data_IF_097623161986
#
_entry.id   IF_097623161986
#
_cell.length_a   1.000
_cell.length_b   1.000
_cell.length_c   1.000
_cell.angle_alpha   90.00
_cell.angle_beta   90.00
_cell.angle_gamma   90.00
#
_symmetry.space_group_name_H-M   'P 1'
#
loop_
_entity.id
_entity.type
_entity.pdbx_description
1 polymer ?
#
# COMPACT_ATOMS: atom_id res chain seq x y z
N UNK A 1 65.26 -8.59 12.72
CA UNK A 1 64.10 -8.14 12.31
C UNK A 1 63.59 -7.63 11.78
N UNK A 2 62.28 -8.25 10.71
CA UNK A 2 61.48 -7.91 9.61
C UNK A 2 60.03 -7.29 9.81
N UNK A 3 59.97 -6.02 9.85
CA UNK A 3 59.22 -5.32 9.59
C UNK A 3 58.03 -4.96 8.66
N UNK A 4 56.81 -6.07 8.87
CA UNK A 4 55.56 -6.19 7.95
C UNK A 4 54.96 -4.89 7.83
N UNK A 5 54.84 -4.05 6.83
CA UNK A 5 53.81 -2.80 6.92
C UNK A 5 52.98 -3.48 6.19
N UNK A 6 51.53 -3.10 7.37
CA UNK A 6 49.93 -3.26 7.61
C UNK A 6 49.64 -1.63 6.78
N UNK A 7 49.24 -2.00 5.23
CA UNK A 7 48.21 -0.80 5.30
C UNK A 7 46.91 -1.04 4.87
N UNK A 8 46.25 0.39 5.46
CA UNK A 8 44.71 0.18 6.15
C UNK A 8 43.87 0.11 4.36
N UNK A 9 43.05 -0.92 4.07
CA UNK A 9 42.29 -0.62 3.00
C UNK A 9 41.54 0.07 3.36
N UNK A 10 41.19 1.45 2.44
CA UNK A 10 39.86 2.27 2.58
C UNK A 10 39.34 1.95 2.22
N UNK A 11 38.25 1.32 2.94
CA UNK A 11 36.52 1.01 1.66
C UNK A 11 36.11 2.16 1.38
N UNK A 12 36.00 1.66 0.32
CA UNK A 12 34.98 2.92 -0.97
C UNK A 12 33.62 2.59 -0.72
N UNK A 13 32.95 2.99 0.24
CA UNK A 13 31.18 2.81 -0.05
C UNK A 13 31.29 3.67 -1.14
N UNK A 14 30.92 3.16 -2.45
CA UNK A 14 30.23 3.58 -3.31
C UNK A 14 28.91 3.59 -3.40
N UNK A 15 28.21 4.52 -3.19
CA UNK A 15 26.61 4.84 -3.00
C UNK A 15 26.68 4.78 -4.48
N UNK A 16 25.73 3.45 -5.03
CA UNK A 16 25.25 3.63 -6.25
C UNK A 16 23.93 4.06 -6.05
N UNK A 17 23.87 5.35 -6.46
CA UNK A 17 22.86 6.37 -7.03
C UNK A 17 22.34 5.71 -8.40
N UNK A 18 21.32 4.53 -8.62
CA UNK A 18 21.16 4.31 -9.88
C UNK A 18 19.65 5.65 -9.88
N UNK A 19 20.12 6.70 -10.86
CA UNK A 19 19.45 7.48 -11.25
C UNK A 19 18.52 6.95 -12.24
N UNK A 20 17.15 6.10 -11.64
CA UNK A 20 16.39 5.33 -12.59
C UNK A 20 15.72 6.64 -13.54
N UNK A 21 16.21 6.80 -14.57
CA UNK A 21 15.34 7.87 -15.89
C UNK A 21 14.47 6.57 -16.45
N UNK A 22 13.77 7.22 -17.01
CA UNK A 22 12.57 6.30 -17.79
C UNK A 22 13.43 6.59 -19.40
N UNK A 23 14.34 5.06 -19.56
CA UNK A 23 14.49 5.38 -21.41
C UNK A 23 13.11 5.73 -21.85
N UNK A 24 14.06 6.22 -22.62
CA UNK A 24 12.78 6.72 -23.77
C UNK A 24 12.37 5.79 -24.86
N UNK A 25 10.65 5.47 -24.37
CA UNK A 25 9.93 4.43 -24.74
C UNK A 25 9.74 4.92 -26.35
N UNK A 26 9.05 3.77 -26.97
CA UNK A 26 8.53 4.45 -28.23
C UNK A 26 7.10 5.54 -27.70
N UNK A 27 6.08 5.69 -29.02
CA UNK A 27 5.17 6.18 -28.95
C UNK A 27 3.78 5.65 -27.99
N UNK A 28 3.15 6.32 -27.36
CA UNK A 28 2.26 5.45 -26.79
C UNK A 28 1.63 4.59 -27.52
N UNK A 29 1.93 3.02 -27.12
CA UNK A 29 1.09 1.98 -26.93
C UNK A 29 -0.09 1.10 -26.07
N UNK A 30 -0.93 1.38 -26.89
CA UNK A 30 -2.45 0.97 -26.38
C UNK A 30 -2.40 -1.05 -25.54
N UNK A 31 -1.20 -1.48 -26.85
CA UNK A 31 -1.28 -3.37 -26.48
C UNK A 31 -2.61 -3.43 -26.89
N UNK A 32 -3.49 -2.86 -27.61
CA UNK A 32 -4.66 -3.71 -28.33
C UNK A 32 -5.61 -2.99 -28.09
N UNK A 33 -5.68 -2.15 -27.05
CA UNK A 33 -6.56 -1.70 -25.89
C UNK A 33 -7.46 -0.54 -27.04
N UNK A 34 -8.62 -0.05 -26.86
CA UNK A 34 -8.65 1.11 -27.26
C UNK A 34 -8.59 2.44 -26.49
N UNK A 35 -7.79 3.57 -27.33
CA UNK A 35 -8.03 4.80 -26.79
C UNK A 35 -9.51 5.49 -26.37
N UNK A 36 -9.87 5.91 -25.26
CA UNK A 36 -10.99 7.22 -25.34
C UNK A 36 -10.53 8.35 -24.81
N UNK A 37 -11.11 9.42 -25.07
CA UNK A 37 -10.53 11.33 -24.03
C UNK A 37 -10.71 10.59 -23.18
N UNK A 38 -9.63 11.38 -22.28
CA UNK A 38 -9.38 11.06 -20.85
C UNK A 38 -10.62 11.26 -19.47
N UNK A 39 -11.42 12.36 -20.28
CA UNK A 39 -12.67 12.93 -19.93
C UNK A 39 -13.94 11.53 -20.02
N UNK A 40 -13.98 10.76 -20.94
CA UNK A 40 -15.06 9.89 -21.05
C UNK A 40 -14.88 8.40 -20.43
N UNK A 41 -13.12 8.19 -19.85
CA UNK A 41 -13.61 6.94 -18.88
C UNK A 41 -14.11 6.92 -17.95
N UNK A 42 -15.06 6.04 -17.47
CA UNK A 42 -15.56 6.10 -16.31
C UNK A 42 -14.88 5.68 -15.17
N UNK A 43 -15.29 5.77 -14.37
CA UNK A 43 -14.29 5.64 -13.13
C UNK A 43 -15.24 3.95 -12.97
N UNK A 44 -14.40 3.59 -12.13
CA UNK A 44 -14.27 2.26 -11.29
C UNK A 44 -15.20 2.30 -9.84
N UNK A 45 -15.70 1.94 -9.66
CA UNK A 45 -16.32 1.57 -8.29
C UNK A 45 -15.50 1.58 -6.94
N UNK A 46 -15.68 2.14 -6.24
CA UNK A 46 -14.96 1.57 -5.44
C UNK A 46 -14.73 0.04 -4.44
N UNK A 47 -13.88 -0.04 -4.87
CA UNK A 47 -13.60 -2.39 -4.54
C UNK A 47 -12.19 -2.18 -4.13
N UNK A 48 -11.88 -2.24 -3.00
CA UNK A 48 -11.00 -2.72 -2.43
C UNK A 48 -10.03 -4.27 -2.39
N UNK A 49 -9.44 -4.83 -2.60
CA UNK A 49 -8.61 -6.14 -2.41
C UNK A 49 -9.38 -6.88 -1.49
N UNK A 50 -9.67 -7.98 -1.48
CA UNK A 50 -10.05 -9.09 -1.10
C UNK A 50 -9.82 -9.65 0.68
N UNK A 51 -10.58 -9.58 1.63
CA UNK A 51 -9.46 -9.80 2.82
C UNK A 51 -8.86 -9.10 3.49
N UNK A 52 -7.44 -9.09 4.22
CA UNK A 52 -7.01 -8.12 4.91
C UNK A 52 -6.02 -7.18 4.10
N UNK A 53 -5.91 -7.48 2.81
CA UNK A 53 -5.36 -6.81 1.86
C UNK A 53 -6.45 -5.60 1.17
N UNK A 54 -7.47 -5.44 1.58
CA UNK A 54 -8.22 -4.40 1.12
C UNK A 54 -8.78 -3.74 2.39
N UNK A 55 -8.83 -4.66 3.59
CA UNK A 55 -8.29 -3.83 5.00
C UNK A 55 -8.02 -3.02 5.10
N UNK A 56 -6.31 -3.16 4.83
CA UNK A 56 -5.75 -2.43 4.96
C UNK A 56 -5.53 -1.08 3.90
N UNK A 57 -5.70 -1.59 3.01
CA UNK A 57 -5.42 -0.63 1.73
C UNK A 57 -6.64 0.48 2.24
N UNK A 58 -7.71 0.24 2.49
CA UNK A 58 -8.83 1.54 2.67
C UNK A 58 -8.46 1.98 3.97
N UNK A 59 -8.17 1.74 5.09
CA UNK A 59 -7.62 2.24 6.62
C UNK A 59 -6.50 2.86 6.16
N UNK A 60 -5.51 2.96 4.98
CA UNK A 60 -4.11 3.34 5.36
C UNK A 60 -4.37 4.15 3.95
N UNK A 61 -5.54 4.50 3.17
CA UNK A 61 -5.77 5.20 2.22
C UNK A 61 -5.43 6.69 2.26
N UNK A 62 -4.48 7.71 1.77
CA UNK A 62 -4.00 8.70 1.67
C UNK A 62 -5.39 9.91 1.37
N UNK A 63 -5.63 10.49 2.06
CA UNK A 63 -6.11 12.12 1.67
C UNK A 63 -5.37 13.02 0.75
N UNK A 64 -5.76 13.12 -0.65
CA UNK A 64 -5.17 13.77 -1.66
C UNK A 64 -5.68 15.41 -1.72
N UNK A 65 -4.38 16.17 -1.76
CA UNK A 65 -4.70 17.78 -2.16
C UNK A 65 -4.03 17.55 -3.42
N UNK A 66 -4.79 18.03 -4.20
CA UNK A 66 -4.14 18.66 -5.61
C UNK A 66 -3.64 20.51 -5.84
N UNK A 67 -2.26 20.40 -5.25
CA UNK A 67 -2.23 21.84 -5.27
C UNK A 67 -1.74 22.35 -6.30
N UNK A 68 -1.57 21.54 -7.72
CA UNK A 68 -1.03 22.21 -8.69
C UNK A 68 -1.04 20.77 -9.78
N UNK A 69 -0.90 21.40 -11.31
CA UNK A 69 -1.30 20.50 -12.15
C UNK A 69 -2.72 19.64 -12.18
N UNK A 70 -2.63 18.59 -13.07
CA UNK A 70 -3.94 17.59 -13.67
C UNK A 70 -4.26 17.26 -11.66
N UNK A 71 -5.73 17.58 -12.05
CA UNK A 71 -6.52 16.16 -11.25
C UNK A 71 -6.40 14.97 -11.79
N UNK A 72 -6.02 13.87 -10.26
CA UNK A 72 -6.23 12.28 -10.78
C UNK A 72 -7.62 12.00 -11.80
N UNK A 73 -7.67 11.38 -12.76
CA UNK A 73 -8.46 11.01 -13.59
C UNK A 73 -8.53 9.10 -13.79
N UNK A 74 -9.59 8.56 -14.08
CA UNK A 74 -9.38 6.66 -14.05
C UNK A 74 -9.00 6.76 -15.38
N UNK A 75 -7.30 5.81 -15.28
CA UNK A 75 -6.63 5.60 -16.57
C UNK A 75 -7.39 4.70 -17.49
N UNK A 76 -8.47 3.83 -16.76
CA UNK A 76 -8.99 2.41 -17.81
C UNK A 76 -10.45 2.24 -17.03
N UNK A 77 -11.48 2.29 -17.79
CA UNK A 77 -12.82 1.62 -17.39
C UNK A 77 -12.59 0.24 -17.23
N UNK A 78 -14.26 -0.08 -16.93
CA UNK A 78 -14.19 -1.76 -16.49
C UNK A 78 -14.21 -2.83 -17.72
N UNK A 79 -14.43 -2.29 -18.81
CA UNK A 79 -14.41 -2.35 -20.19
C UNK A 79 -12.57 -2.81 -21.05
N UNK A 80 -12.03 -1.98 -20.13
CA UNK A 80 -10.34 -2.10 -20.31
C UNK A 80 -10.29 -1.06 -21.42
N UNK A 81 -11.15 0.02 -21.86
CA UNK A 81 -10.63 0.61 -22.50
C UNK A 81 -9.38 2.04 -21.31
N UNK A 82 -9.12 2.48 -22.37
CA UNK A 82 -8.01 3.63 -21.89
C UNK A 82 -8.04 5.38 -22.20
N UNK A 83 -7.64 5.96 -21.22
CA UNK A 83 -7.57 6.81 -21.19
C UNK A 83 -6.20 7.06 -21.83
N UNK A 84 -6.75 8.46 -23.08
CA UNK A 84 -6.08 8.67 -23.99
C UNK A 84 -5.24 9.50 -23.83
N UNK A 85 -5.46 10.41 -22.71
CA UNK A 85 -4.68 11.83 -21.59
C UNK A 85 -4.57 12.94 -22.19
N UNK A 86 -3.91 13.52 -22.63
CA UNK A 86 -4.03 15.15 -22.74
C UNK A 86 -2.67 15.60 -23.14
N UNK A 87 -2.92 16.13 -24.26
CA UNK A 87 -1.84 16.83 -25.43
C UNK A 87 -1.14 18.49 -23.93
N UNK A 88 0.27 18.02 -23.56
CA UNK A 88 1.02 18.92 -22.72
C UNK A 88 0.97 20.02 -23.49
N UNK A 89 0.23 21.01 -23.49
CA UNK A 89 -0.12 22.47 -24.32
C UNK A 89 -0.98 22.77 -23.47
N UNK A 90 -0.97 24.54 -23.32
CA UNK A 90 -1.96 25.38 -22.35
C UNK A 90 -1.60 25.64 -21.50
N UNK A 91 -1.97 26.02 -20.38
CA UNK A 91 -1.65 25.80 -18.42
C UNK A 91 -1.67 24.43 -18.46
N UNK A 92 -0.90 24.12 -16.64
CA UNK A 92 -0.77 22.98 -16.16
C UNK A 92 -2.11 21.82 -16.01
N UNK A 93 -3.38 22.52 -15.80
CA UNK A 93 -4.20 22.36 -15.13
C UNK A 93 -5.67 22.82 -16.39
N UNK A 94 -4.94 23.12 -17.19
CA UNK A 94 -5.93 23.12 -18.42
C UNK A 94 -6.34 22.03 -19.02
N UNK A 95 -7.52 21.56 -18.88
CA UNK A 95 -8.50 20.21 -19.92
C UNK A 95 -8.62 19.26 -18.75
N UNK A 96 -7.78 19.44 -17.58
CA UNK A 96 -7.89 18.19 -16.98
C UNK A 96 -8.39 19.00 -15.48
N UNK A 97 -9.25 19.69 -14.88
CA UNK A 97 -9.62 20.32 -13.44
C UNK A 97 -10.46 20.03 -13.50
N UNK A 98 -11.33 18.87 -13.84
CA UNK A 98 -12.97 17.86 -13.85
C UNK A 98 -12.82 16.29 -13.23
N UNK A 99 -11.36 16.21 -12.79
CA UNK A 99 -10.87 14.69 -12.50
C UNK A 99 -12.54 14.37 -11.41
N UNK A 100 -12.96 15.40 -10.55
CA UNK A 100 -13.99 14.90 -9.53
C UNK A 100 -13.70 14.09 -8.53
N UNK A 101 -14.02 13.22 -7.99
CA UNK A 101 -13.69 12.38 -7.08
C UNK A 101 -12.69 11.30 -6.94
N UNK A 102 -11.87 11.67 -8.65
CA UNK A 102 -10.87 10.58 -9.18
C UNK A 102 -11.05 9.44 -8.88
N UNK A 103 -10.00 8.59 -9.29
CA UNK A 103 -9.47 7.27 -8.95
C UNK A 103 -7.85 6.82 -8.32
N UNK A 104 -8.00 6.15 -7.62
CA UNK A 104 -6.62 5.97 -7.16
C UNK A 104 -6.90 4.30 -6.63
N UNK A 105 -5.36 3.93 -7.44
CA UNK A 105 -5.18 2.26 -8.02
C UNK A 105 -4.66 1.75 -6.31
N UNK A 106 -4.60 0.95 -5.71
CA UNK A 106 -4.16 0.41 -4.41
C UNK A 106 -3.79 -0.80 -4.68
N UNK A 107 -2.23 -1.15 -4.33
CA UNK A 107 -1.79 -2.70 -4.05
C UNK A 107 -0.74 -2.77 -2.87
N UNK A 108 -1.22 -3.91 -2.20
CA UNK A 108 -0.26 -4.21 -1.21
C UNK A 108 0.85 -5.23 -1.58
N UNK A 109 2.35 -5.02 -1.02
CA UNK A 109 3.37 -5.47 -1.29
C UNK A 109 3.90 -5.76 -0.25
N UNK A 110 5.43 -6.49 -0.37
CA UNK A 110 6.73 -6.41 0.34
C UNK A 110 7.95 -6.41 0.12
N UNK A 111 8.49 -5.26 0.60
CA UNK A 111 10.34 -4.81 0.17
C UNK A 111 10.99 -5.62 1.44
N UNK A 112 11.76 -6.03 1.56
CA UNK A 112 13.41 -6.11 2.45
C UNK A 112 12.09 -6.98 3.55
N UNK A 113 11.49 -7.80 3.54
CA UNK A 113 10.54 -8.55 4.64
C UNK A 113 9.52 -7.13 5.15
N UNK A 114 9.44 -6.08 4.51
CA UNK A 114 8.29 -4.93 5.02
C UNK A 114 7.32 -4.83 4.58
N UNK A 115 5.92 -4.57 4.66
CA UNK A 115 4.68 -4.31 4.36
C UNK A 115 4.78 -3.21 3.94
N UNK A 116 3.95 -2.64 2.50
CA UNK A 116 3.57 -1.67 2.00
C UNK A 116 2.81 -1.45 1.44
N UNK A 117 1.69 -0.38 1.04
CA UNK A 117 0.81 -0.45 0.00
C UNK A 117 0.57 0.62 -0.54
N UNK A 118 1.35 -0.05 -2.10
CA UNK A 118 1.15 1.56 -3.06
C UNK A 118 -0.19 2.41 -3.46
N UNK A 119 -0.19 3.46 -3.42
CA UNK A 119 -1.53 4.28 -4.20
C UNK A 119 -0.69 5.09 -5.09
N UNK A 120 -1.75 4.31 -6.43
CA UNK A 120 -1.41 5.44 -7.34
C UNK A 120 -2.41 6.34 -8.23
N UNK A 121 -1.82 7.25 -8.85
CA UNK A 121 -2.91 8.36 -9.54
C UNK A 121 -2.52 8.76 -10.62
N UNK A 122 -3.36 8.83 -11.77
CA UNK A 122 -3.25 9.21 -13.09
C UNK A 122 -3.34 10.06 -13.35
N UNK A 123 -2.90 11.26 -13.61
CA UNK A 123 -3.24 12.43 -14.69
C UNK A 123 -2.62 12.21 -16.20
N UNK A 124 -4.04 13.06 -16.72
CA UNK A 124 -3.97 13.18 -18.41
C UNK A 124 -2.41 13.40 -18.93
N UNK A 125 -1.53 14.62 -18.31
CA UNK A 125 -0.83 15.00 -18.50
C UNK A 125 -0.36 15.78 -17.30
N UNK A 126 0.93 15.99 -17.39
CA UNK A 126 1.89 17.17 -16.62
C UNK A 126 2.54 17.81 -17.42
N UNK A 127 2.91 18.92 -16.59
CA UNK A 127 3.42 19.83 -16.89
C UNK A 127 4.22 20.97 -16.00
N UNK A 128 5.61 21.30 -15.64
CA UNK A 128 6.07 21.90 -14.72
C UNK A 128 6.30 23.55 -15.01
N UNK A 129 6.50 23.51 -16.49
CA UNK A 129 6.40 25.05 -17.01
C UNK A 129 5.75 24.76 -18.49
N UNK A 130 6.04 26.53 -18.85
CA UNK A 130 5.60 26.82 -20.25
C UNK A 130 6.74 26.61 -21.64
N UNK A 131 6.02 25.96 -22.48
CA UNK A 131 6.74 25.54 -24.33
C UNK A 131 6.36 24.31 -24.07
N UNK A 132 6.81 23.41 -25.37
CA UNK A 132 6.50 22.18 -26.02
C UNK A 132 7.34 21.08 -25.02
N UNK A 133 8.75 21.70 -24.68
CA UNK A 133 9.52 20.45 -24.03
C UNK A 133 9.00 20.20 -22.44
N UNK A 134 8.35 21.03 -21.78
CA UNK A 134 8.09 21.51 -20.54
C UNK A 134 6.78 20.50 -19.69
N UNK A 135 6.70 19.56 -20.37
CA UNK A 135 5.87 18.43 -20.10
C UNK A 135 5.68 17.26 -21.23
N UNK A 136 4.34 16.44 -20.61
CA UNK A 136 4.19 15.00 -21.51
C UNK A 136 2.54 14.42 -20.89
N UNK A 137 2.26 14.23 -22.64
CA UNK A 137 0.50 13.16 -22.13
C UNK A 137 1.18 11.76 -21.05
N UNK A 138 0.29 11.65 -20.14
CA UNK A 138 0.15 10.65 -19.04
C UNK A 138 1.14 10.61 -18.29
N UNK A 139 0.89 10.65 -16.66
CA UNK A 139 1.56 10.68 -15.58
C UNK A 139 1.20 9.77 -14.69
N UNK A 140 1.99 9.30 -13.72
CA UNK A 140 1.65 7.85 -12.78
C UNK A 140 2.34 9.15 -11.41
N UNK A 141 1.75 9.36 -10.67
CA UNK A 141 2.27 8.81 -9.09
C UNK A 141 1.95 8.44 -8.54
N UNK A 142 3.09 7.95 -7.41
CA UNK A 142 2.68 6.67 -6.47
C UNK A 142 3.19 7.42 -5.36
N UNK A 143 2.30 6.98 -4.12
CA UNK A 143 3.03 6.98 -2.50
C UNK A 143 2.65 5.40 -1.97
N UNK A 144 3.72 4.68 -1.50
CA UNK A 144 3.51 3.80 -0.83
C UNK A 144 3.56 3.95 1.11
N UNK A 145 2.32 3.66 1.63
CA UNK A 145 2.30 3.81 2.95
C UNK A 145 3.55 2.29 3.71
N UNK A 146 4.47 2.44 4.50
CA UNK A 146 4.77 1.30 5.16
C UNK A 146 4.48 1.38 6.33
N UNK A 147 3.98 -0.07 6.27
CA UNK A 147 3.37 -0.37 7.61
C UNK A 147 4.03 -1.47 8.35
N UNK A 148 3.80 -1.43 9.96
CA UNK A 148 4.06 -1.85 11.17
C UNK A 148 3.09 -3.01 11.92
N UNK A 149 3.26 -4.12 12.19
CA UNK A 149 2.14 -4.68 13.04
C UNK A 149 2.48 -4.68 14.79
N UNK A 150 2.04 -4.27 15.60
CA UNK A 150 2.10 -4.19 17.12
C UNK A 150 0.87 -5.49 17.64
N UNK A 151 0.64 -6.86 17.20
CA UNK A 151 -0.15 -7.54 17.81
C UNK A 151 1.08 -8.78 16.93
N UNK A 152 0.09 -10.07 17.50
CA UNK A 152 0.09 -11.45 16.87
C UNK A 152 -1.10 -12.09 15.85
N UNK A 153 -2.05 -11.53 15.96
CA UNK A 153 -3.22 -11.77 15.12
C UNK A 153 -3.26 -11.26 13.91
N UNK A 154 -3.08 -12.09 13.11
CA UNK A 154 -2.67 -11.73 11.46
C UNK A 154 -3.75 -11.10 10.69
N UNK A 155 -5.15 -10.96 10.63
CA UNK A 155 -6.00 -10.38 10.50
C UNK A 155 -6.52 -9.34 11.30
N UNK A 156 -6.21 -8.95 12.29
CA UNK A 156 -6.14 -7.77 13.50
C UNK A 156 -5.85 -6.37 12.34
N UNK A 157 -6.25 -5.60 11.54
CA UNK A 157 -5.93 -4.65 11.11
C UNK A 157 -5.65 -3.36 11.79
N UNK A 158 -6.16 -3.58 13.26
CA UNK A 158 -6.52 -2.64 14.27
C UNK A 158 -5.18 -2.64 14.81
N UNK A 159 -4.39 -3.51 14.59
CA UNK A 159 -2.77 -3.47 15.36
C UNK A 159 -1.90 -3.08 14.69
N UNK A 160 -2.12 -2.59 13.12
CA UNK A 160 -1.43 -2.26 12.12
C UNK A 160 -1.25 -0.46 12.34
N UNK A 161 -0.08 -0.20 12.01
CA UNK A 161 0.25 1.47 11.64
C UNK A 161 1.08 1.59 10.77
N UNK A 162 1.16 2.88 10.49
CA UNK A 162 1.75 3.55 9.16
C UNK A 162 3.59 3.76 10.21
N UNK A 163 4.51 3.60 9.63
CA UNK A 163 5.77 3.92 9.89
C UNK A 163 6.72 4.63 8.81
N UNK A 164 6.10 5.32 8.27
CA UNK A 164 6.78 6.26 6.63
C UNK A 164 5.72 5.90 6.20
N UNK A 165 6.33 6.85 4.73
CA UNK A 165 5.73 6.93 3.71
C UNK A 165 7.01 7.82 2.29
N UNK A 166 6.98 6.81 1.40
CA UNK A 166 7.75 6.95 -0.08
C UNK A 166 6.88 7.44 -0.86
N UNK A 167 7.10 8.74 -1.69
CA UNK A 167 6.59 9.28 -2.75
C UNK A 167 7.02 9.48 -3.81
N UNK A 168 6.66 9.17 -5.00
CA UNK A 168 7.18 9.64 -6.05
C UNK A 168 7.77 11.44 -6.38
N UNK A 169 8.76 11.93 -6.13
CA UNK A 169 8.80 13.14 -6.58
C UNK A 169 8.93 13.68 -7.97
N UNK A 170 9.13 12.63 -9.01
CA UNK A 170 9.43 12.64 -10.44
C UNK A 170 9.70 11.27 -10.83
N UNK A 171 8.32 10.66 -11.61
CA UNK A 171 8.31 9.26 -12.21
C UNK A 171 8.94 8.23 -11.47
N UNK A 172 10.21 8.21 -11.74
CA UNK A 172 10.83 6.82 -10.78
C UNK A 172 11.78 7.30 -9.75
N UNK A 173 11.97 8.44 -9.08
CA UNK A 173 12.22 9.32 -8.30
C UNK A 173 11.63 9.59 -6.99
N UNK A 174 12.01 8.23 -6.03
CA UNK A 174 11.23 8.74 -4.82
C UNK A 174 11.66 9.34 -3.51
N UNK A 175 11.13 10.34 -2.96
CA UNK A 175 11.32 10.90 -1.82
C UNK A 175 10.40 10.47 -0.92
N UNK A 176 10.73 10.50 0.53
CA UNK A 176 10.42 9.86 2.09
C UNK A 176 10.12 10.87 3.09
N UNK A 177 9.18 10.27 3.89
CA UNK A 177 8.62 10.80 5.08
C UNK A 177 8.40 10.28 6.59
N UNK A 178 9.22 10.14 7.36
CA UNK A 178 8.80 9.56 8.37
C UNK A 178 7.68 9.94 9.40
N UNK A 179 7.22 8.71 9.97
CA UNK A 179 5.36 8.99 10.82
C UNK A 179 5.40 10.02 11.22
N UNK A 180 6.80 10.65 11.90
CA UNK A 180 6.30 11.96 12.36
C UNK A 180 6.48 13.21 11.79
N UNK A 181 7.22 13.37 10.47
CA UNK A 181 6.97 14.34 9.37
C UNK A 181 5.85 14.65 8.59
N UNK A 182 4.97 13.56 8.59
CA UNK A 182 3.42 13.98 8.07
C UNK A 182 1.95 13.48 8.94
N UNK A 183 1.36 14.40 8.68
CA UNK A 183 0.28 14.48 9.18
C UNK A 183 -0.91 13.15 8.78
N UNK A 184 -1.93 12.59 9.71
CA UNK A 184 -2.71 11.65 9.43
C UNK A 184 -4.15 12.29 9.75
N UNK A 185 -5.00 11.79 8.87
CA UNK A 185 -6.57 12.43 9.33
C UNK A 185 -7.68 11.04 9.66
N UNK A 186 -8.40 11.37 10.36
CA UNK A 186 -9.79 10.37 9.99
C UNK A 186 -10.39 10.64 9.51
N UNK A 187 -11.15 9.04 8.91
CA UNK A 187 -12.73 9.02 7.93
C UNK A 187 -13.13 10.36 8.45
N UNK A 188 -13.97 9.32 9.74
CA UNK A 188 -15.06 10.27 10.82
C UNK A 188 -14.44 11.26 11.90
N UNK A 189 -14.16 12.58 11.91
CA UNK A 189 -13.58 13.45 12.89
C UNK A 189 -14.51 12.79 14.34
N UNK A 190 -13.50 12.66 15.57
CA UNK A 190 -13.77 12.18 16.55
C UNK A 190 -14.10 11.10 16.85
N UNK A 191 -14.38 9.89 15.77
CA UNK A 191 -15.23 8.73 15.98
C UNK A 191 -14.12 7.65 15.96
N UNK A 192 -13.15 7.92 14.62
CA UNK A 192 -12.16 7.03 14.06
C UNK A 192 -10.90 7.05 14.46
N UNK A 193 -9.95 6.70 14.69
CA UNK A 193 -7.96 7.11 14.55
C UNK A 193 -7.56 7.47 13.35
N UNK A 194 -7.02 8.38 13.51
CA UNK A 194 -6.33 9.05 12.35
C UNK A 194 -5.01 8.14 11.82
N UNK A 195 -5.87 7.15 10.51
CA UNK A 195 -4.75 6.13 10.10
C UNK A 195 -4.56 6.99 8.86
N UNK A 196 -5.45 7.58 8.17
CA UNK A 196 -5.23 7.85 6.85
C UNK A 196 -3.91 9.42 6.65
N UNK A 197 -2.65 9.11 6.06
CA UNK A 197 -1.69 10.08 5.40
C UNK A 197 -2.70 11.08 4.92
N UNK A 198 -2.10 12.48 5.09
CA UNK A 198 -2.06 13.35 3.86
C UNK A 198 -0.92 13.82 3.24
N UNK A 199 -1.35 13.69 1.66
CA UNK A 199 -0.49 14.19 0.98
C UNK A 199 -0.79 15.38 -0.27
N UNK A 200 -0.39 15.75 -0.91
CA UNK A 200 -0.43 16.50 -1.81
C UNK A 200 0.36 16.27 -3.28
N UNK A 201 -0.79 16.49 -4.48
CA UNK A 201 0.34 16.64 -5.66
C UNK A 201 0.42 17.99 -6.20
N UNK A 202 1.77 18.48 -6.53
CA UNK A 202 2.12 19.41 -7.36
C UNK A 202 2.89 19.26 -8.70
N UNK A 203 1.68 18.99 -9.88
CA UNK A 203 2.54 18.63 -11.50
C UNK A 203 3.23 17.46 -11.09
N UNK A 204 4.36 17.17 -11.28
CA UNK A 204 5.12 15.34 -11.29
C UNK A 204 5.15 15.18 -9.23
N UNK A 205 5.12 15.99 -8.45
CA UNK A 205 5.95 15.77 -7.15
C UNK A 205 4.58 15.27 -6.15
N UNK A 206 4.77 14.31 -5.49
CA UNK A 206 3.74 13.91 -4.51
C UNK A 206 4.93 14.40 -3.23
N UNK A 207 3.76 15.41 -2.45
CA UNK A 207 4.84 15.46 -0.79
C UNK A 207 3.60 15.51 0.31
N UNK A 208 4.23 15.07 1.00
CA UNK A 208 3.44 15.84 2.75
C UNK A 208 2.84 16.42 2.66
N UNK A 209 1.67 16.65 2.89
CA UNK A 209 0.58 17.64 3.41
C UNK A 209 0.19 18.53 4.67
N UNK A 210 0.63 19.27 4.67
CA UNK A 210 0.93 20.10 6.02
C UNK A 210 -0.29 21.18 6.77
N UNK A 211 -0.89 21.14 5.63
CA UNK A 211 -2.27 22.17 5.85
C UNK A 211 -3.18 22.04 6.46
N UNK A 212 -3.87 22.48 6.86
CA UNK A 212 -5.39 22.38 7.55
C UNK A 212 -6.45 21.67 6.58
N UNK A 213 -6.94 20.91 7.42
CA UNK A 213 -8.24 19.86 7.01
C UNK A 213 -9.00 20.99 5.99
N UNK A 214 -9.74 20.39 5.11
CA UNK A 214 -11.00 21.02 4.18
C UNK A 214 -11.18 20.25 3.12
N UNK A 215 -12.09 21.04 2.28
CA UNK A 215 -12.85 20.23 1.52
C UNK A 215 -11.84 20.05 -0.02
N UNK A 216 -11.21 20.24 0.04
CA UNK A 216 -9.92 19.96 -0.83
C UNK A 216 -9.13 18.98 -0.74
N UNK A 217 -8.72 18.79 0.67
CA UNK A 217 -7.87 17.05 0.97
C UNK A 217 -9.47 16.47 0.84
N UNK A 218 -9.34 15.35 0.26
CA UNK A 218 -10.41 14.75 0.25
C UNK A 218 -9.66 12.91 -0.36
N UNK A 219 -10.37 11.83 0.04
CA UNK A 219 -9.89 10.37 -0.16
C UNK A 219 -10.56 10.29 -1.88
N UNK A 220 -9.83 9.59 -2.60
CA UNK A 220 -9.83 9.44 -4.06
C UNK A 220 -10.68 7.86 -3.83
N UNK A 221 -11.84 7.61 -5.05
CA UNK A 221 -12.39 6.52 -5.28
C UNK A 221 -11.66 5.34 -5.28
N UNK A 222 -11.16 4.59 -4.09
CA UNK A 222 -10.13 3.30 -4.16
C UNK A 222 -10.56 1.78 -5.05
N UNK A 223 -9.59 1.46 -5.67
CA UNK A 223 -9.97 -0.03 -6.70
C UNK A 223 -8.50 -0.77 -6.40
N UNK A 224 -8.64 -1.61 -5.59
CA UNK A 224 -7.48 -2.68 -5.24
C UNK A 224 -7.08 -3.63 -6.35
N UNK A 225 -5.87 -3.80 -7.15
CA UNK A 225 -5.00 -4.36 -8.02
C UNK A 225 -6.26 -5.99 -7.78
N UNK A 226 -5.89 -6.55 -6.89
CA UNK A 226 -7.23 -7.67 -7.00
C UNK A 226 -8.17 -7.58 -7.17
N UNK A 227 -8.60 -6.49 -6.90
CA UNK A 227 -10.22 -6.52 -7.51
C UNK A 227 -10.66 -5.53 -8.73
N UNK A 228 -9.41 -5.27 -9.46
CA UNK A 228 -9.78 -4.37 -10.86
C UNK A 228 -10.78 -5.53 -11.93
N UNK A 229 -11.92 -4.95 -12.47
CA UNK A 229 -12.58 -6.26 -13.66
C UNK A 229 -11.27 -6.47 -14.74
N UNK A 230 -11.18 -7.65 -15.29
CA UNK A 230 -10.28 -8.46 -15.83
C UNK A 230 -9.80 -8.04 -17.13
N UNK A 231 -10.59 -7.05 -17.75
CA UNK A 231 -10.53 -6.35 -18.42
C UNK A 231 -9.61 -4.89 -18.34
N UNK A 232 -9.82 -4.27 -17.27
CA UNK A 232 -8.72 -3.22 -16.91
C UNK A 232 -7.98 -3.82 -16.52
N UNK A 233 -7.40 -4.65 -15.58
CA UNK A 233 -6.33 -5.26 -15.70
C UNK A 233 -5.26 -5.58 -16.57
N UNK A 234 -6.11 -6.10 -17.27
CA UNK A 234 -5.52 -6.28 -18.80
C UNK A 234 -4.90 -5.36 -19.41
N UNK A 235 -5.57 -4.13 -19.73
CA UNK A 235 -5.63 -2.68 -19.88
C UNK A 235 -4.51 -2.07 -19.28
N UNK A 236 -4.46 -2.10 -18.40
CA UNK A 236 -3.11 -1.50 -17.46
C UNK A 236 -1.48 -2.29 -17.94
N UNK A 237 -1.75 -3.68 -17.95
CA UNK A 237 -0.62 -4.62 -17.77
C UNK A 237 0.27 -4.30 -19.28
N UNK A 238 -0.97 -4.06 -20.46
CA UNK A 238 -0.59 -4.35 -21.51
C UNK A 238 -0.01 -2.76 -22.25
N UNK A 239 -0.74 -1.80 -21.71
CA UNK A 239 -0.42 -0.37 -22.02
C UNK A 239 1.24 0.13 -21.96
N UNK A 240 1.78 0.28 -22.63
CA UNK A 240 3.24 1.81 -22.58
C UNK A 240 3.11 2.85 -23.01
N UNK A 241 3.24 3.78 -21.97
CA UNK A 241 3.39 5.19 -22.40
C UNK A 241 5.19 5.68 -22.41
N UNK A 242 5.09 6.20 -23.42
CA UNK A 242 6.34 6.79 -23.76
C UNK A 242 7.04 7.17 -22.64
N UNK A 243 6.62 8.19 -21.82
CA UNK A 243 7.16 8.90 -20.89
C UNK A 243 7.04 8.56 -19.29
N UNK A 244 5.90 7.57 -18.86
CA UNK A 244 5.46 6.93 -17.67
C UNK A 244 5.28 5.79 -17.85
N UNK A 245 4.97 4.47 -16.83
CA UNK A 245 4.49 3.88 -16.73
C UNK A 245 3.84 3.45 -15.62
N UNK A 246 2.63 2.16 -15.69
CA UNK A 246 1.97 1.94 -14.74
C UNK A 246 2.85 1.55 -13.31
N UNK A 247 3.09 1.95 -12.38
CA UNK A 247 3.81 1.27 -10.88
C UNK A 247 3.02 -0.11 -10.24
N UNK A 248 2.17 -0.52 -10.90
CA UNK A 248 1.46 -1.54 -10.14
C UNK A 248 1.35 -2.61 -10.35
N UNK A 249 1.93 -2.93 -11.58
CA UNK A 249 1.25 -4.04 -12.75
C UNK A 249 2.48 -4.83 -12.01
N UNK A 250 2.15 -5.94 -12.73
CA UNK A 250 3.04 -7.13 -12.05
C UNK A 250 4.34 -7.30 -12.11
N UNK A 251 4.55 -6.59 -13.82
CA UNK A 251 5.83 -6.50 -14.34
C UNK A 251 6.69 -5.21 -13.49
N UNK A 252 6.51 -4.58 -13.10
CA UNK A 252 6.87 -2.87 -12.70
C UNK A 252 6.53 -2.97 -10.93
N UNK A 253 5.76 -3.65 -10.24
CA UNK A 253 5.36 -3.39 -8.52
C UNK A 253 6.64 -3.48 -8.16
N UNK A 254 7.23 -4.98 -8.10
CA UNK A 254 8.28 -5.06 -7.18
C UNK A 254 9.78 -4.55 -6.98
N UNK A 255 9.63 -4.14 -8.29
CA UNK A 255 10.86 -2.74 -8.58
C UNK A 255 10.40 -1.51 -7.85
N UNK A 256 9.24 -1.33 -8.19
CA UNK A 256 8.74 -0.08 -7.42
C UNK A 256 8.52 0.19 -5.90
N UNK A 257 8.55 -1.16 -5.14
CA UNK A 257 8.28 -1.55 -3.82
C UNK A 257 9.82 -1.41 -3.31
N UNK A 258 10.84 -2.06 -4.16
CA UNK A 258 12.30 -2.04 -3.77
C UNK A 258 12.83 -0.65 -3.98
N UNK A 259 12.31 -0.03 -5.25
CA UNK A 259 13.19 1.73 -5.13
C UNK A 259 12.48 2.74 -4.11
N UNK A 260 11.10 2.36 -3.46
CA UNK A 260 10.33 2.94 -2.60
C UNK A 260 10.91 2.56 -1.18
N UNK A 261 11.54 1.51 -1.14
CA UNK A 261 11.94 1.13 0.15
C UNK A 261 12.70 1.99 1.21
N UNK A 262 12.74 2.09 2.89
CA UNK A 262 13.77 2.93 3.34
C UNK A 262 13.76 2.21 4.44
N UNK A 263 14.89 1.39 5.24
CA UNK A 263 15.43 1.12 6.35
C UNK A 263 14.99 1.92 7.84
N UNK A 264 15.45 3.43 7.16
CA UNK A 264 14.92 4.16 8.15
C UNK A 264 13.29 4.48 8.87
N UNK A 265 12.36 4.01 8.01
CA UNK A 265 11.20 4.27 8.68
C UNK A 265 10.70 2.92 10.11
N UNK A 266 11.61 1.64 10.08
CA UNK A 266 12.23 0.62 11.00
C UNK A 266 12.72 0.79 12.13
N UNK A 267 14.03 1.37 11.71
CA UNK A 267 14.59 1.69 13.18
C UNK A 267 15.22 0.68 13.88
N UNK A 268 14.81 0.28 14.74
CA UNK A 268 15.13 -0.68 15.60
C UNK A 268 13.39 -1.47 16.11
N UNK A 269 12.72 -1.40 15.08
CA UNK A 269 11.66 -2.29 15.00
C UNK A 269 11.86 -3.95 14.46
N UNK A 270 10.85 -4.75 15.10
CA UNK A 270 10.66 -5.98 14.33
C UNK A 270 9.34 -6.03 13.95
N UNK A 271 8.83 -7.26 13.17
CA UNK A 271 7.68 -7.42 12.87
C UNK A 271 6.91 -8.54 14.15
N UNK A 272 5.65 -7.83 13.54
CA UNK A 272 4.89 -8.72 15.08
C UNK A 272 5.19 -7.84 16.14
N UNK A 273 6.05 -7.03 16.18
CA UNK A 273 6.41 -6.35 18.25
C UNK A 273 4.92 -6.71 19.02
N UNK A 274 5.35 -7.48 19.83
CA UNK A 274 4.80 -7.49 21.02
C UNK A 274 4.54 -9.28 21.29
N UNK A 275 4.83 -10.09 19.79
CA UNK A 275 4.66 -11.92 19.83
C UNK A 275 6.46 -11.72 20.35
N UNK A 276 6.37 -12.31 21.73
CA UNK A 276 7.07 -13.48 22.24
C UNK A 276 7.43 -14.43 21.37
N UNK A 277 7.83 -15.08 20.23
CA UNK A 277 8.44 -16.56 20.30
C UNK A 277 8.59 -17.60 21.03
N UNK A 278 8.08 -17.65 22.54
CA UNK A 278 8.01 -18.06 23.57
C UNK A 278 6.82 -18.51 24.66
N UNK A 279 5.48 -18.09 24.01
CA UNK A 279 4.57 -18.86 25.66
C UNK A 279 3.42 -19.47 24.47
N UNK A 280 3.45 -19.83 23.13
CA UNK A 280 3.19 -20.73 23.12
C UNK A 280 2.77 -22.34 23.99
N UNK A 281 2.52 -22.53 25.10
CA UNK A 281 2.20 -23.89 26.06
C UNK A 281 1.40 -24.49 25.27
N UNK A 282 1.62 -25.50 24.51
CA UNK A 282 1.34 -26.29 23.78
C UNK A 282 0.67 -26.98 24.86
N UNK A 283 -0.52 -27.98 25.62
CA UNK A 283 -0.73 -28.48 26.47
C UNK A 283 0.17 -29.94 26.12
N UNK A 284 1.21 -30.24 27.18
CA UNK A 284 1.78 -31.65 26.98
C UNK A 284 0.13 -33.03 27.74
N UNK A 285 -0.22 -33.63 26.66
CA UNK A 285 -1.02 -34.46 27.49
C UNK A 285 -0.27 -35.45 28.58
N UNK A 286 -0.29 -34.96 30.21
CA UNK A 286 0.02 -35.63 30.88
C UNK A 286 -0.08 -37.52 30.76
N UNK A 287 0.99 -38.52 30.23
CA UNK A 287 0.92 -39.59 30.27
C UNK A 287 0.55 -40.14 31.75
N UNK A 288 -0.30 -40.09 32.66
CA UNK A 288 -0.51 -40.98 33.42
C UNK A 288 0.11 -42.68 32.80
N UNK A 289 1.45 -42.74 33.77
CA UNK A 289 1.74 -44.36 34.02
C UNK A 289 1.12 -44.27 35.14
N UNK A 290 0.55 -46.00 34.55
CA UNK A 290 -0.24 -46.70 36.14
C UNK A 290 0.60 -47.78 36.12
N UNK A 291 1.29 -47.71 37.53
CA UNK A 291 1.39 -48.70 38.30
C UNK A 291 2.20 -48.80 39.90
N UNK A 292 1.30 -48.54 40.33
CA UNK A 292 1.79 -49.09 42.16
C UNK A 292 0.71 -49.74 42.42
N UNK A 293 0.83 -51.15 42.42
CA UNK A 293 0.38 -52.10 43.67
C UNK A 293 0.50 -51.99 45.07
N UNK A 294 -0.35 -52.29 45.86
CA UNK A 294 -0.83 -53.18 46.57
C UNK A 294 -1.66 -52.75 47.98
N UNK A 295 -2.21 -53.73 48.73
CA UNK A 295 -3.80 -54.07 48.80
C UNK A 295 -4.25 -53.75 50.37
N UNK A 296 -5.38 -53.65 50.32
CA UNK A 296 -6.16 -53.91 51.58
C UNK A 296 -7.42 -54.89 51.56
N UNK A 297 -8.36 -55.59 51.63
CA UNK A 297 -9.56 -55.63 51.77
C UNK A 297 -9.64 -56.53 52.91
N UNK A 298 -10.88 -57.25 53.68
CA UNK A 298 -12.38 -56.20 52.77
C UNK A 298 -13.42 -55.73 54.15
N UNK A 299 -14.41 -55.27 54.00
CA UNK A 299 -15.69 -55.91 54.80
C UNK A 299 -17.14 -54.94 54.14
N UNK A 300 -17.60 -55.40 53.92
CA UNK A 300 -19.70 -55.56 53.33
C UNK A 300 -20.20 -54.21 54.39
N UNK A 301 -20.85 -53.75 54.21
CA UNK A 301 -22.66 -53.71 54.19
C UNK A 301 -23.44 -52.89 53.39
N UNK A 302 -24.12 -54.00 52.57
CA UNK A 302 -25.33 -53.27 51.91
C UNK A 302 -26.61 -53.21 53.22
N UNK A 303 -27.71 -52.84 53.03
CA UNK A 303 -28.41 -51.38 52.23
C UNK A 303 -29.52 -51.26 52.80
N UNK A 304 -30.45 -50.37 51.79
CA UNK A 304 -31.38 -49.80 52.20
C UNK A 304 -32.53 -48.99 50.96
N UNK A 305 -32.47 -49.12 49.78
CA UNK A 305 -34.19 -49.39 49.72
C UNK A 305 -35.16 -48.05 49.54
N UNK A 306 -35.49 -48.35 48.60
CA UNK A 306 -37.13 -47.27 48.28
C UNK A 306 -37.04 -46.16 47.73
N UNK A 307 -37.08 -46.18 46.20
CA UNK A 307 -38.42 -45.74 45.21
C UNK A 307 -39.55 -44.23 45.68
N UNK A 308 -40.48 -44.37 44.40
CA UNK A 308 -39.57 -43.61 43.36
C UNK A 308 -40.89 -42.28 43.12
N UNK A 309 -41.33 -41.76 42.04
CA UNK A 309 -42.61 -40.94 41.53
C UNK A 309 -41.87 -39.22 41.73
N UNK A 310 -42.64 -38.41 41.00
CA UNK A 310 -42.74 -38.55 39.57
C UNK A 310 -42.97 -36.94 39.07
N UNK A 311 -43.38 -36.89 37.72
CA UNK A 311 -43.78 -35.86 36.69
C UNK A 311 -43.70 -34.28 36.73
N UNK A 312 -42.87 -33.52 36.05
CA UNK A 312 -43.94 -32.71 35.04
C UNK A 312 -44.24 -31.46 35.97
N UNK A 313 -44.21 -30.28 35.50
CA UNK A 313 -44.28 -29.22 35.01
C UNK A 313 -43.49 -27.81 34.99
#
# INVERSE_FOLDING_TARGET
MVVVAVWPLLGCLLFNTVASSVLPRGQDDSGGHNWIDHDKVVALTQNASPGVDGQLELRFSPFLYVAGGCDPYPATDASGNLGGGLKPTNGGRSGCDKGGNAQVYARRGSSQGRTGIMYSYYMPKVRWAKGNDNGHRHYWASAVVWINRWGCVDDDVTAVWPVGISFTTDHLTWGTANAGDFSFKSMTVGVDMPTHPKIQIHDTAIAPFTGADGDKVFERTLVGWDSLPDAAAKALQDVKYEKTQVPFTDANFQAQMDAAYRESFYGALKDQQGCDAGRGGSPTPTTQDPDDTTPTDPRATNPTESDPAEKKR
#
